data_IF_432396120373
#
_entry.id   IF_432396120373
#
_cell.length_a   1.000
_cell.length_b   1.000
_cell.length_c   1.000
_cell.angle_alpha   90.00
_cell.angle_beta   90.00
_cell.angle_gamma   90.00
#
_symmetry.space_group_name_H-M   'P 1'
#
loop_
_entity.id
_entity.type
_entity.pdbx_description
1 polymer ?
#
# COMPACT_ATOMS: atom_id res chain seq x y z
N UNK A 1 34.43 21.51 73.17
CA UNK A 1 34.80 22.06 71.51
C UNK A 1 33.34 21.50 70.89
N UNK A 2 32.79 22.15 70.68
CA UNK A 2 32.18 23.68 70.36
C UNK A 2 31.97 23.49 68.55
N UNK A 3 30.85 23.78 68.33
CA UNK A 3 30.04 24.06 67.28
C UNK A 3 28.67 23.25 67.34
N UNK A 4 27.24 23.59 67.58
CA UNK A 4 26.40 25.02 66.60
C UNK A 4 26.44 24.11 65.11
N UNK A 5 24.80 23.55 65.33
CA UNK A 5 23.99 24.35 64.82
C UNK A 5 23.76 24.39 62.88
N UNK A 6 23.12 24.11 62.20
CA UNK A 6 22.14 24.67 61.40
C UNK A 6 21.32 23.78 60.94
N UNK A 7 19.75 23.69 60.74
CA UNK A 7 18.39 23.30 60.75
C UNK A 7 18.10 23.76 59.07
N UNK A 8 18.04 23.27 58.22
CA UNK A 8 17.43 23.47 57.10
C UNK A 8 16.30 23.19 56.88
N UNK A 9 15.34 23.43 57.03
CA UNK A 9 13.58 23.35 56.08
C UNK A 9 14.42 23.31 54.96
N UNK A 10 13.51 22.44 54.57
CA UNK A 10 13.17 21.61 52.98
C UNK A 10 11.95 21.60 52.97
N UNK A 11 11.37 22.31 52.96
CA UNK A 11 9.91 22.26 52.32
C UNK A 11 9.68 22.12 50.61
N UNK A 12 9.76 20.79 50.57
CA UNK A 12 9.39 20.35 48.70
C UNK A 12 7.94 19.98 49.23
N UNK A 13 7.07 21.03 48.82
CA UNK A 13 5.79 20.79 48.03
C UNK A 13 6.02 19.46 47.02
N UNK A 14 5.53 18.38 46.82
CA UNK A 14 5.56 17.43 46.13
C UNK A 14 3.74 17.74 45.33
N UNK A 15 3.97 18.80 44.53
CA UNK A 15 2.24 19.03 44.02
C UNK A 15 1.61 17.29 43.54
N UNK A 16 1.47 16.51 44.02
CA UNK A 16 0.40 15.20 43.42
C UNK A 16 0.24 16.10 41.82
N UNK A 17 0.56 15.58 40.98
CA UNK A 17 -0.21 15.91 40.22
C UNK A 17 -1.00 14.66 39.61
N UNK A 18 -2.01 14.86 39.87
CA UNK A 18 -2.91 13.52 39.18
C UNK A 18 -3.28 13.33 37.74
N UNK A 19 -2.39 12.64 37.13
CA UNK A 19 -2.16 11.59 36.17
C UNK A 19 -3.28 11.35 35.94
N UNK A 20 -4.81 12.02 35.36
CA UNK A 20 -5.59 11.24 34.40
C UNK A 20 -5.07 10.25 33.63
N UNK A 21 -5.53 8.79 33.83
CA UNK A 21 -5.46 8.31 33.02
C UNK A 21 -6.38 8.20 32.11
N UNK A 22 -6.52 8.87 30.79
CA UNK A 22 -7.10 8.43 29.64
C UNK A 22 -6.49 7.65 28.93
N UNK A 23 -7.35 6.22 29.13
CA UNK A 23 -7.44 5.29 28.07
C UNK A 23 -7.60 5.88 26.53
N UNK A 24 -6.65 6.00 26.09
CA UNK A 24 -7.17 6.17 24.52
C UNK A 24 -6.91 4.55 23.95
N UNK A 25 -7.96 3.20 24.21
CA UNK A 25 -7.80 2.06 23.21
C UNK A 25 -7.92 2.82 21.69
N UNK A 26 -7.36 3.22 20.79
CA UNK A 26 -7.03 3.10 19.66
C UNK A 26 -5.81 1.84 18.76
N UNK A 27 -6.46 0.72 19.27
CA UNK A 27 -5.87 -0.30 18.16
C UNK A 27 -6.69 -0.05 17.06
N UNK A 28 -5.72 0.64 15.83
CA UNK A 28 -6.18 0.65 15.07
C UNK A 28 -4.59 0.06 14.06
N UNK A 29 -4.42 -1.19 14.07
CA UNK A 29 -3.96 -1.50 12.80
C UNK A 29 -4.40 -2.22 11.91
N UNK A 30 -4.73 -1.64 10.83
CA UNK A 30 -4.90 -1.77 9.56
C UNK A 30 -3.68 -1.58 8.34
N UNK A 31 -2.96 -2.35 8.07
CA UNK A 31 -2.62 -2.89 6.61
C UNK A 31 -4.03 -1.97 5.47
N UNK A 32 -3.88 -1.03 4.97
CA UNK A 32 -4.37 -0.71 3.95
C UNK A 32 -4.39 -1.45 2.13
N UNK A 33 -4.85 -2.56 1.94
CA UNK A 33 -4.91 -3.14 0.71
C UNK A 33 -6.65 -3.05 0.88
N UNK A 34 -6.58 -1.67 -0.27
CA UNK A 34 -7.38 -0.86 -0.67
C UNK A 34 -8.14 -1.36 -1.67
N UNK A 35 -8.99 -2.45 -1.77
CA UNK A 35 -10.15 -2.52 -2.85
C UNK A 35 -11.34 -1.61 -2.50
N UNK A 36 -10.76 -0.09 -3.30
CA UNK A 36 -12.47 0.80 -2.88
C UNK A 36 -13.40 0.56 -4.15
N UNK A 37 -13.97 -0.52 -3.87
CA UNK A 37 -15.30 -0.80 -4.67
C UNK A 37 -16.57 -0.01 -3.67
N UNK A 38 -17.21 1.16 -4.56
CA UNK A 38 -18.47 2.13 -4.33
C UNK A 38 -18.85 1.95 -2.76
N UNK A 39 -18.15 2.64 -2.23
CA UNK A 39 -18.72 3.90 -0.98
C UNK A 39 -17.88 4.66 -1.06
N UNK A 40 -18.59 6.30 -2.30
CA UNK A 40 -18.51 7.45 -1.91
C UNK A 40 -19.00 7.96 -0.41
N UNK A 41 -18.59 7.64 0.62
CA UNK A 41 -18.67 8.24 1.63
C UNK A 41 -19.22 10.36 1.27
N UNK A 42 -19.92 10.40 1.69
CA UNK A 42 -20.70 11.59 1.56
C UNK A 42 -19.62 12.54 2.33
N UNK A 43 -19.02 13.60 1.52
CA UNK A 43 -18.38 14.59 2.39
C UNK A 43 -16.06 14.42 2.27
N UNK A 44 -15.72 14.29 1.35
CA UNK A 44 -14.79 14.65 1.07
C UNK A 44 -14.50 15.66 -0.47
N UNK A 45 -14.36 17.19 0.34
CA UNK A 45 -14.10 18.03 -0.83
C UNK A 45 -12.64 17.61 -2.02
N UNK A 46 -12.75 18.19 -2.90
CA UNK A 46 -11.73 18.31 -3.86
C UNK A 46 -10.95 18.75 -3.26
N UNK A 47 -10.46 19.56 -2.44
CA UNK A 47 -9.43 19.84 -1.73
C UNK A 47 -8.57 18.67 -0.65
N UNK A 48 -9.38 18.11 0.02
CA UNK A 48 -9.18 17.27 1.32
C UNK A 48 -8.67 16.01 0.55
N UNK A 49 -9.52 15.56 -0.99
CA UNK A 49 -8.59 14.45 -1.31
C UNK A 49 -7.07 15.11 -2.17
N UNK A 50 -7.25 16.22 -2.52
CA UNK A 50 -5.62 16.41 -2.99
C UNK A 50 -4.56 16.78 -1.80
N UNK A 51 -5.40 17.53 -0.53
CA UNK A 51 -4.60 17.42 0.70
C UNK A 51 -3.98 15.68 1.09
N UNK A 52 -4.76 14.84 1.52
CA UNK A 52 -4.39 13.51 1.13
C UNK A 52 -3.41 13.01 0.64
N UNK A 53 -3.50 12.92 -0.75
CA UNK A 53 -2.26 12.89 -1.61
C UNK A 53 -0.71 13.93 -1.76
N UNK A 54 -0.98 14.57 -1.36
CA UNK A 54 0.05 15.63 -0.64
C UNK A 54 0.91 15.27 0.51
N UNK A 55 0.06 14.57 1.31
CA UNK A 55 0.83 14.46 2.44
C UNK A 55 2.08 13.33 2.71
N UNK A 56 3.46 13.89 3.46
CA UNK A 56 4.75 13.31 3.45
C UNK A 56 4.96 12.98 2.28
N UNK A 57 4.71 14.31 1.35
CA UNK A 57 6.09 14.04 0.02
C UNK A 57 7.74 14.41 0.74
N UNK A 58 8.67 13.94 -0.17
CA UNK A 58 10.27 14.02 0.56
C UNK A 58 10.82 12.68 1.40
N UNK A 59 9.52 12.00 1.92
CA UNK A 59 9.61 10.91 2.83
C UNK A 59 10.35 9.85 1.60
N UNK A 60 10.98 9.15 2.45
CA UNK A 60 11.86 7.37 2.19
C UNK A 60 11.30 6.09 3.14
N UNK A 61 10.54 5.41 2.18
CA UNK A 61 10.59 4.06 3.09
C UNK A 61 11.85 3.31 3.42
N UNK A 62 13.22 3.91 3.12
CA UNK A 62 14.16 2.82 3.57
C UNK A 62 15.29 3.94 2.38
N UNK A 63 16.42 3.73 3.10
CA UNK A 63 17.44 4.05 2.81
C UNK A 63 18.18 3.36 1.57
N UNK A 64 17.54 2.43 1.29
CA UNK A 64 18.31 1.47 0.26
C UNK A 64 17.47 0.36 0.13
N UNK A 65 17.48 -0.75 -0.92
CA UNK A 65 16.16 -1.63 -1.22
C UNK A 65 16.58 -2.86 -0.38
N UNK A 66 17.97 -2.76 -0.30
CA UNK A 66 18.09 -4.24 0.93
C UNK A 66 17.92 -3.91 2.66
N UNK A 67 17.49 -2.34 2.70
CA UNK A 67 17.07 -2.12 3.87
C UNK A 67 15.74 -2.31 3.73
N UNK A 68 15.20 -1.96 2.87
CA UNK A 68 13.52 -2.18 2.63
C UNK A 68 13.22 -4.04 2.70
N UNK A 69 14.24 -4.62 2.17
CA UNK A 69 14.02 -5.79 1.90
C UNK A 69 14.03 -6.15 3.67
N UNK A 70 14.80 -6.02 4.35
CA UNK A 70 15.20 -5.81 5.95
C UNK A 70 14.24 -5.62 6.80
N UNK A 71 13.53 -4.63 6.58
CA UNK A 71 12.14 -3.97 7.18
C UNK A 71 10.44 -4.85 6.64
N UNK A 72 10.82 -5.61 5.34
CA UNK A 72 9.69 -6.88 5.03
C UNK A 72 9.95 -7.81 5.77
N UNK A 73 11.30 -8.23 5.83
CA UNK A 73 11.32 -9.94 6.47
C UNK A 73 11.44 -9.54 8.38
N UNK A 74 11.43 -8.29 8.85
CA UNK A 74 11.11 -8.24 10.43
C UNK A 74 9.98 -7.99 10.38
N UNK A 75 8.92 -7.49 9.82
CA UNK A 75 7.33 -7.43 9.58
C UNK A 75 6.80 -8.41 10.31
N UNK A 76 5.95 -8.46 11.46
CA UNK A 76 5.53 -9.78 12.25
C UNK A 76 4.37 -10.20 11.33
N UNK A 77 3.78 -9.63 10.46
CA UNK A 77 3.23 -9.92 9.65
C UNK A 77 3.35 -10.98 8.13
N UNK A 78 5.25 -11.00 7.96
CA UNK A 78 5.74 -11.59 7.31
C UNK A 78 5.29 -12.84 7.55
N UNK A 79 5.06 -14.11 6.71
CA UNK A 79 5.05 -15.64 6.66
C UNK A 79 6.58 -16.09 6.49
N UNK A 80 6.62 -17.22 7.04
CA UNK A 80 7.90 -17.76 7.04
C UNK A 80 8.19 -18.03 5.50
N UNK A 81 7.13 -18.79 4.29
CA UNK A 81 7.51 -18.76 3.16
C UNK A 81 7.88 -17.16 2.42
N UNK A 82 7.38 -16.48 3.03
CA UNK A 82 7.90 -15.09 2.19
C UNK A 82 8.82 -14.47 2.66
N UNK A 83 9.56 -15.07 3.88
CA UNK A 83 10.83 -14.82 4.40
C UNK A 83 11.85 -15.16 3.22
N UNK A 84 11.51 -16.77 3.73
CA UNK A 84 12.12 -17.32 2.46
C UNK A 84 13.33 -16.89 1.76
N UNK A 85 12.02 -16.17 0.61
CA UNK A 85 11.62 -15.75 -0.44
C UNK A 85 12.72 -13.93 -0.68
N UNK A 86 12.41 -13.32 0.59
CA UNK A 86 12.94 -12.10 0.69
C UNK A 86 13.98 -12.11 1.01
N UNK A 87 14.87 -13.18 1.72
CA UNK A 87 16.30 -13.75 1.92
C UNK A 87 16.69 -14.12 0.65
N UNK A 88 16.23 -15.35 -0.24
CA UNK A 88 17.34 -14.82 -1.23
C UNK A 88 17.04 -13.82 -2.24
N UNK A 89 15.97 -12.97 -2.47
CA UNK A 89 15.85 -11.77 -2.97
C UNK A 89 17.30 -10.88 -2.74
N UNK A 90 17.44 -10.48 -1.08
CA UNK A 90 18.19 -9.97 -0.53
C UNK A 90 19.45 -10.16 -1.15
N UNK A 91 19.97 -11.12 -1.17
CA UNK A 91 20.80 -12.41 -1.58
C UNK A 91 21.64 -12.00 -3.16
N UNK A 92 20.35 -11.93 -3.78
CA UNK A 92 20.65 -11.89 -5.26
C UNK A 92 20.14 -9.79 -5.81
N UNK A 93 20.19 -9.38 -4.69
CA UNK A 93 19.99 -7.80 -4.68
C UNK A 93 18.54 -7.48 -5.55
N UNK A 94 17.89 -8.35 -5.25
CA UNK A 94 16.40 -8.13 -6.02
C UNK A 94 15.32 -9.32 -6.22
N UNK A 95 14.16 -9.55 -6.18
CA UNK A 95 13.17 -10.43 -6.43
C UNK A 95 13.09 -10.68 -8.00
N UNK A 96 13.27 -12.10 -8.73
CA UNK A 96 13.18 -12.43 -9.41
C UNK A 96 11.73 -12.25 -10.50
N UNK A 97 11.30 -12.20 -11.82
CA UNK A 97 10.31 -12.07 -12.27
C UNK A 97 9.77 -13.22 -11.99
N UNK A 98 10.28 -14.76 -12.02
CA UNK A 98 10.52 -16.06 -11.75
C UNK A 98 9.25 -16.23 -10.24
N UNK A 99 10.35 -15.84 -9.34
CA UNK A 99 9.51 -15.87 -8.09
C UNK A 99 8.26 -15.52 -8.18
N UNK A 100 8.19 -13.74 -8.22
CA UNK A 100 7.01 -13.26 -8.39
C UNK A 100 5.99 -13.40 -9.06
N UNK A 101 5.62 -14.01 -10.64
CA UNK A 101 5.31 -15.03 -11.18
C UNK A 101 4.45 -16.31 -10.22
N UNK A 102 5.26 -17.17 -10.02
CA UNK A 102 5.47 -18.23 -9.12
C UNK A 102 4.29 -17.95 -8.05
N UNK A 103 4.41 -16.70 -7.16
CA UNK A 103 3.58 -16.28 -5.61
C UNK A 103 2.65 -16.05 -6.18
N UNK A 104 2.40 -15.09 -7.37
CA UNK A 104 1.04 -15.29 -7.85
C UNK A 104 0.10 -16.34 -8.12
N UNK A 105 0.69 -16.91 -9.18
CA UNK A 105 0.16 -18.21 -9.31
C UNK A 105 -0.40 -19.61 -8.44
N UNK A 106 0.45 -19.02 -7.25
CA UNK A 106 0.22 -19.83 -5.63
C UNK A 106 -0.98 -19.20 -5.30
N UNK A 107 -0.70 -17.98 -4.99
CA UNK A 107 -2.23 -17.20 -4.85
C UNK A 107 -3.61 -17.53 -5.36
N UNK A 108 -3.53 -17.22 -7.11
CA UNK A 108 -4.06 -17.65 -7.66
C UNK A 108 -5.06 -19.71 -7.06
N UNK A 109 -3.69 -20.44 -7.17
CA UNK A 109 -4.03 -21.42 -7.08
C UNK A 109 -5.03 -21.80 -5.85
N UNK A 110 -4.85 -21.41 -4.47
CA UNK A 110 -5.25 -20.87 -3.73
C UNK A 110 -6.64 -20.60 -3.41
N UNK A 111 -6.67 -19.96 -4.33
CA UNK A 111 -8.64 -19.53 -4.21
C UNK A 111 -8.93 -20.34 -5.20
N UNK A 112 -8.62 -21.05 -6.27
CA UNK A 112 -9.54 -22.08 -6.56
C UNK A 112 -9.61 -23.30 -5.94
N UNK A 113 -8.59 -23.90 -5.29
CA UNK A 113 -8.61 -24.74 -4.04
C UNK A 113 -9.98 -24.42 -3.30
N UNK A 114 -10.55 -23.38 -2.77
CA UNK A 114 -11.36 -22.79 -1.86
C UNK A 114 -12.65 -23.12 -2.94
N UNK A 115 -12.58 -23.16 -3.79
CA UNK A 115 -14.09 -23.69 -5.03
C UNK A 115 -14.43 -22.08 -5.63
N UNK A 116 -13.49 -21.46 -5.99
CA UNK A 116 -13.72 -20.18 -6.44
C UNK A 116 -13.76 -20.77 -8.14
N UNK A 117 -14.46 -20.16 -9.27
CA UNK A 117 -14.41 -20.69 -10.44
C UNK A 117 -13.57 -19.85 -11.60
N UNK A 118 -13.32 -18.75 -11.11
CA UNK A 118 -12.42 -18.26 -11.83
C UNK A 118 -12.09 -17.27 -10.76
N UNK A 119 -10.63 -16.82 -11.19
CA UNK A 119 -9.53 -15.58 -11.01
C UNK A 119 -8.63 -15.54 -11.76
N UNK A 120 -9.17 -14.07 -12.28
CA UNK A 120 -8.60 -13.33 -12.87
C UNK A 120 -7.15 -12.34 -13.04
N UNK A 121 -5.96 -12.57 -13.37
CA UNK A 121 -4.74 -11.96 -12.97
C UNK A 121 -4.12 -11.30 -14.47
N UNK A 122 -4.40 -10.07 -14.27
CA UNK A 122 -4.61 -8.79 -15.28
C UNK A 122 -2.36 -8.81 -14.82
N UNK A 123 -1.69 -8.37 -15.68
CA UNK A 123 -0.78 -8.23 -15.90
C UNK A 123 -0.51 -7.13 -16.83
N UNK A 124 0.22 -6.61 -16.56
CA UNK A 124 0.53 -5.12 -16.82
C UNK A 124 1.91 -4.72 -17.82
N UNK A 125 2.22 -4.64 -18.57
CA UNK A 125 3.56 -4.31 -19.72
C UNK A 125 4.66 -3.88 -19.00
N UNK A 126 5.21 -3.59 -17.64
CA UNK A 126 6.10 -3.32 -16.67
C UNK A 126 6.40 -4.69 -15.68
N UNK A 127 5.59 -5.74 -16.13
CA UNK A 127 5.42 -7.22 -15.18
C UNK A 127 4.88 -7.29 -13.88
N UNK A 128 3.92 -6.48 -13.64
CA UNK A 128 3.39 -6.40 -12.36
C UNK A 128 1.94 -6.89 -12.62
N UNK A 129 1.26 -7.43 -11.56
CA UNK A 129 0.20 -8.28 -11.98
C UNK A 129 -0.86 -7.68 -10.80
N UNK A 130 -2.09 -7.65 -11.02
CA UNK A 130 -3.31 -7.38 -10.28
C UNK A 130 -4.44 -8.08 -10.29
N UNK A 131 -5.21 -8.73 -9.68
CA UNK A 131 -6.37 -9.40 -9.65
C UNK A 131 -7.39 -8.58 -10.07
N UNK A 132 -8.02 -9.16 -10.76
CA UNK A 132 -9.27 -8.15 -11.60
C UNK A 132 -10.16 -7.61 -10.49
N UNK A 133 -11.11 -6.62 -10.78
CA UNK A 133 -12.23 -6.10 -9.84
C UNK A 133 -13.55 -7.10 -9.90
N UNK A 134 -13.81 -7.58 -8.89
CA UNK A 134 -15.05 -8.29 -8.74
C UNK A 134 -16.14 -7.67 -9.47
N UNK A 135 -16.80 -8.11 -10.12
CA UNK A 135 -18.33 -7.95 -11.17
C UNK A 135 -19.30 -8.07 -9.83
N UNK A 136 -20.13 -7.26 -9.72
CA UNK A 136 -20.95 -6.85 -8.98
C UNK A 136 -21.98 -7.39 -8.97
N UNK A 137 -22.25 -8.98 -8.54
CA UNK A 137 -22.60 -9.67 -8.62
C UNK A 137 -22.48 -10.70 -7.19
N UNK A 138 -23.38 -11.72 -6.76
CA UNK A 138 -23.11 -12.74 -5.27
C UNK A 138 -24.17 -11.47 -4.32
N UNK A 139 -24.14 -12.17 -3.42
CA UNK A 139 -24.28 -11.88 -1.90
C UNK A 139 -23.69 -11.18 -1.30
N UNK A 140 -24.09 -10.43 -0.61
CA UNK A 140 -22.99 -9.92 0.70
C UNK A 140 -22.60 -10.99 1.31
N UNK A 141 -22.84 -12.11 1.43
CA UNK A 141 -22.19 -13.18 2.57
C UNK A 141 -20.65 -13.82 1.15
N UNK A 142 -21.41 -13.85 0.15
CA UNK A 142 -20.25 -14.40 -0.72
C UNK A 142 -19.24 -13.82 -1.40
N UNK A 143 -19.64 -12.41 -1.17
CA UNK A 143 -18.14 -11.41 -1.55
C UNK A 143 -17.33 -11.55 0.50
N UNK A 144 -18.03 -11.17 1.49
CA UNK A 144 -17.21 -11.26 2.69
C UNK A 144 -16.32 -12.47 2.56
N UNK A 145 -17.04 -13.62 2.01
CA UNK A 145 -15.92 -15.01 2.11
C UNK A 145 -14.82 -14.69 1.25
N UNK A 146 -15.18 -14.27 0.01
CA UNK A 146 -14.71 -13.73 -1.03
C UNK A 146 -13.00 -13.07 -0.35
N UNK A 147 -13.41 -11.81 0.34
CA UNK A 147 -12.72 -11.24 0.95
C UNK A 147 -11.44 -11.96 1.56
N UNK A 148 -12.49 -12.74 2.58
CA UNK A 148 -11.41 -13.40 4.52
C UNK A 148 -11.14 -14.15 3.30
N UNK A 149 -10.95 -15.41 2.37
CA UNK A 149 -10.38 -16.23 1.17
C UNK A 149 -9.12 -15.46 0.99
N UNK A 150 -9.43 -14.39 -0.16
CA UNK A 150 -8.20 -13.44 -0.61
C UNK A 150 -7.47 -13.31 0.48
N UNK A 151 -7.75 -12.80 1.74
CA UNK A 151 -6.86 -12.08 2.72
C UNK A 151 -5.90 -13.17 3.05
N UNK A 152 -6.40 -14.60 3.58
CA UNK A 152 -5.67 -15.39 3.67
C UNK A 152 -4.35 -15.95 2.86
N UNK A 153 -5.09 -16.12 1.25
CA UNK A 153 -4.30 -16.68 0.42
C UNK A 153 -3.27 -15.92 -0.16
N UNK A 154 -3.77 -14.31 0.24
CA UNK A 154 -2.36 -13.46 -0.48
C UNK A 154 -1.75 -13.14 0.95
N UNK A 155 -1.31 -13.88 1.95
CA UNK A 155 -1.02 -13.34 2.95
C UNK A 155 0.82 -13.92 2.75
N UNK A 156 1.42 -14.67 2.20
CA UNK A 156 2.40 -15.20 1.27
C UNK A 156 3.27 -14.23 0.65
N UNK A 157 2.08 -13.61 -0.27
CA UNK A 157 2.36 -12.80 -1.01
C UNK A 157 2.31 -11.67 -1.23
N UNK A 158 1.69 -10.88 -0.18
CA UNK A 158 1.82 -8.87 0.11
C UNK A 158 2.69 -8.45 0.49
N UNK A 159 3.96 -9.18 1.20
CA UNK A 159 5.36 -8.46 1.35
C UNK A 159 6.17 -8.63 -0.10
N UNK A 160 5.99 -9.84 -1.21
CA UNK A 160 6.40 -9.84 -2.35
C UNK A 160 6.00 -8.63 -3.24
N UNK A 161 4.64 -8.60 -3.50
CA UNK A 161 4.09 -7.44 -4.02
C UNK A 161 4.65 -6.05 -3.91
N UNK A 162 5.18 -6.00 -2.65
CA UNK A 162 5.72 -4.25 -1.77
C UNK A 162 6.75 -4.37 -2.48
N UNK A 163 7.79 -5.68 -2.14
CA UNK A 163 9.61 -5.81 -2.91
C UNK A 163 9.01 -5.57 -4.47
N UNK A 164 8.46 -6.10 -5.28
CA UNK A 164 8.59 -6.65 -5.97
C UNK A 164 7.80 -4.85 -6.97
N UNK A 165 7.14 -4.13 -6.94
CA UNK A 165 6.97 -3.13 -7.05
C UNK A 165 7.39 -2.01 -6.88
N UNK A 166 8.03 -2.12 -5.51
CA UNK A 166 9.28 -1.29 -5.20
C UNK A 166 10.21 -1.25 -6.45
N UNK A 167 10.81 -2.86 -6.83
CA UNK A 167 11.85 -2.38 -7.90
C UNK A 167 11.50 -2.33 -8.94
N UNK A 168 10.29 -2.13 -9.36
CA UNK A 168 9.67 -1.30 -11.11
C UNK A 168 9.67 -0.58 -10.78
N UNK A 169 8.38 0.03 -9.90
CA UNK A 169 7.62 1.61 -9.51
C UNK A 169 8.31 2.51 -8.76
N UNK A 170 8.84 1.87 -7.95
CA UNK A 170 9.17 3.08 -7.14
C UNK A 170 10.93 2.70 -6.82
N UNK A 171 11.98 2.68 -7.49
CA UNK A 171 13.18 2.35 -7.03
C UNK A 171 13.56 3.31 -6.04
N UNK A 172 13.11 4.63 -6.34
CA UNK A 172 13.45 5.66 -5.05
C UNK A 172 13.24 5.36 -4.18
N UNK A 173 12.07 4.04 -3.69
CA UNK A 173 11.44 4.17 -2.04
C UNK A 173 10.69 5.33 -1.65
N UNK A 174 10.45 6.00 -2.38
CA UNK A 174 9.31 7.37 -1.57
C UNK A 174 8.15 6.43 -0.59
N UNK A 175 7.72 7.21 0.19
CA UNK A 175 6.82 6.96 1.34
C UNK A 175 5.65 7.35 0.45
N UNK A 176 5.77 8.58 -0.25
CA UNK A 176 4.43 8.97 -0.40
C UNK A 176 4.33 8.16 -1.80
N UNK A 177 2.93 7.82 -1.48
CA UNK A 177 2.75 6.87 -2.94
C UNK A 177 2.23 7.40 -4.69
N UNK A 178 2.16 8.98 -4.59
CA UNK A 178 2.13 9.99 -5.25
C UNK A 178 2.90 10.25 -5.91
N UNK A 179 4.06 10.83 -5.09
CA UNK A 179 5.53 10.95 -5.69
C UNK A 179 5.98 9.74 -6.20
N UNK A 180 6.00 8.65 -5.49
CA UNK A 180 6.18 7.44 -6.59
C UNK A 180 6.04 6.72 -8.05
N UNK A 181 4.52 7.22 -8.32
CA UNK A 181 3.76 7.05 -8.98
C UNK A 181 4.32 8.54 -10.24
N UNK A 182 3.88 9.43 -9.82
CA UNK A 182 4.34 10.70 -10.74
C UNK A 182 6.24 10.34 -11.18
N UNK A 183 6.98 9.93 -10.46
CA UNK A 183 8.34 9.66 -10.59
C UNK A 183 8.70 8.36 -11.92
N UNK A 184 7.82 7.16 -11.70
CA UNK A 184 7.58 6.64 -12.44
C UNK A 184 6.65 6.54 -13.84
N UNK A 185 5.98 7.44 -13.82
CA UNK A 185 5.51 7.99 -15.10
C UNK A 185 6.41 8.94 -15.62
N UNK A 186 7.11 10.10 -14.85
CA UNK A 186 7.96 10.89 -15.79
C UNK A 186 9.14 9.96 -16.36
N UNK A 187 10.00 8.77 -15.43
CA UNK A 187 10.88 7.81 -16.31
C UNK A 187 10.28 7.01 -17.41
N UNK A 188 9.23 6.34 -17.36
CA UNK A 188 8.31 5.72 -18.28
C UNK A 188 8.22 6.45 -19.38
N UNK A 189 8.47 7.97 -19.78
CA UNK A 189 7.51 8.77 -20.37
C UNK A 189 6.22 8.65 -20.51
N UNK A 190 5.38 8.16 -19.64
CA UNK A 190 3.89 8.40 -19.55
C UNK A 190 3.73 9.65 -19.70
N UNK A 191 4.44 10.89 -18.90
CA UNK A 191 3.74 12.13 -18.77
C UNK A 191 5.51 12.95 -19.03
N UNK A 192 4.97 14.32 -19.34
CA UNK A 192 6.84 15.23 -19.36
C UNK A 192 6.91 15.11 -17.74
N UNK A 193 8.20 15.30 -18.05
CA UNK A 193 8.89 15.82 -16.35
C UNK A 193 8.34 17.67 -15.96
N UNK A 194 7.90 18.26 -16.44
CA UNK A 194 6.91 18.95 -15.59
C UNK A 194 6.18 18.63 -15.35
N UNK A 195 5.29 17.53 -15.41
CA UNK A 195 3.92 17.08 -14.91
C UNK A 195 4.31 16.07 -12.96
N UNK A 196 3.35 17.38 -12.22
CA UNK A 196 4.00 17.31 -10.76
C UNK A 196 2.95 16.33 -9.93
N UNK A 197 3.15 16.46 -8.76
CA UNK A 197 3.11 15.13 -7.69
C UNK A 197 0.95 16.50 -7.38
N UNK A 198 1.30 17.84 -7.90
CA UNK A 198 0.45 18.59 -7.58
C UNK A 198 -0.79 17.97 -8.71
N UNK A 199 -0.21 18.21 -9.90
CA UNK A 199 -1.19 17.71 -11.45
C UNK A 199 -1.40 16.07 -10.94
N UNK A 200 -1.10 15.10 -10.99
CA UNK A 200 -1.69 14.20 -10.24
C UNK A 200 -2.77 14.23 -9.90
N UNK A 201 -2.55 14.57 -8.54
CA UNK A 201 -2.87 15.07 -7.37
C UNK A 201 -4.87 15.60 -7.74
N UNK A 202 -4.29 16.73 -8.48
CA UNK A 202 -5.91 17.12 -9.10
C UNK A 202 -6.44 16.33 -10.56
N UNK A 203 -5.48 15.43 -11.32
CA UNK A 203 -6.08 14.53 -11.95
C UNK A 203 -7.51 13.44 -11.41
N UNK A 204 -6.25 13.06 -10.31
CA UNK A 204 -6.87 11.34 -9.55
C UNK A 204 -8.41 12.45 -8.44
N UNK A 205 -8.69 13.83 -8.14
CA UNK A 205 -9.38 14.13 -7.58
C UNK A 205 -10.68 14.49 -8.80
N UNK A 206 -10.77 14.69 -9.87
CA UNK A 206 -11.59 15.13 -10.67
C UNK A 206 -13.05 13.33 -10.75
N UNK A 207 -13.80 13.88 -10.71
CA UNK A 207 -15.25 12.96 -10.54
C UNK A 207 -15.36 12.38 -11.95
N UNK A 208 -14.90 12.81 -12.80
CA UNK A 208 -15.22 12.80 -14.31
C UNK A 208 -13.55 12.24 -14.69
N UNK A 209 -13.23 11.19 -15.01
CA UNK A 209 -11.78 11.11 -15.08
C UNK A 209 -11.76 11.32 -16.37
N UNK A 210 -12.34 11.20 -17.38
CA UNK A 210 -12.26 12.12 -19.28
C UNK A 210 -11.63 13.21 -19.08
N UNK A 211 -11.55 14.35 -17.81
CA UNK A 211 -11.08 15.66 -17.90
C UNK A 211 -10.02 15.68 -17.07
N UNK A 212 -9.23 14.51 -16.84
CA UNK A 212 -7.72 14.46 -16.54
C UNK A 212 -6.76 15.25 -17.06
N UNK A 213 -5.43 15.70 -16.85
CA UNK A 213 -4.58 15.89 -17.22
C UNK A 213 -3.82 14.50 -17.93
N UNK A 214 -4.00 13.74 -17.73
CA UNK A 214 -3.78 12.32 -18.35
C UNK A 214 -4.25 11.59 -18.75
N UNK A 215 -4.25 10.55 -19.63
CA UNK A 215 -4.69 9.32 -20.09
C UNK A 215 -4.95 8.31 -18.88
N UNK A 216 -5.78 8.10 -17.88
CA UNK A 216 -5.79 7.63 -16.85
C UNK A 216 -6.02 6.14 -16.90
N UNK A 217 -6.45 5.81 -18.42
CA UNK A 217 -6.73 4.71 -18.78
C UNK A 217 -5.56 3.73 -19.94
N UNK A 218 -4.61 4.67 -19.91
CA UNK A 218 -3.17 4.05 -20.82
C UNK A 218 -2.53 3.12 -19.93
N UNK A 219 -1.99 1.91 -20.16
CA UNK A 219 -1.85 1.28 -19.76
C UNK A 219 -0.54 1.89 -19.13
N UNK A 220 0.53 3.11 -19.80
CA UNK A 220 1.70 3.24 -19.01
C UNK A 220 1.68 3.90 -17.99
N UNK A 221 0.48 4.51 -17.83
CA UNK A 221 -0.31 5.08 -16.59
C UNK A 221 -0.08 3.78 -15.74
N UNK A 222 -1.57 3.33 -15.83
CA UNK A 222 -1.83 1.82 -15.03
C UNK A 222 -0.53 1.45 -14.24
N UNK A 223 0.36 1.03 -15.35
CA UNK A 223 1.14 0.10 -14.77
C UNK A 223 2.37 0.42 -13.48
N UNK A 224 2.06 1.96 -13.84
CA UNK A 224 2.95 3.33 -12.47
C UNK A 224 2.22 2.81 -11.24
N UNK A 225 0.98 2.95 -11.63
CA UNK A 225 -0.28 3.42 -10.19
C UNK A 225 -0.17 2.21 -9.78
N UNK A 226 -0.05 0.54 -10.45
CA UNK A 226 -0.39 -0.82 -9.87
C UNK A 226 1.17 -1.49 -9.30
N UNK A 227 2.64 -0.96 -9.90
CA UNK A 227 3.67 -1.16 -8.93
C UNK A 227 3.38 -0.01 -7.75
N UNK A 228 2.64 0.85 -7.41
CA UNK A 228 2.71 1.44 -6.26
C UNK A 228 1.43 1.14 -5.36
N UNK A 229 0.89 0.04 -5.48
CA UNK A 229 0.12 -0.19 -4.76
C UNK A 229 -1.21 0.37 -5.08
N UNK A 230 -1.93 1.20 -5.76
CA UNK A 230 -2.84 2.10 -6.67
C UNK A 230 -3.18 1.35 -7.43
N UNK A 231 -4.64 1.20 -7.45
CA UNK A 231 -5.63 0.58 -8.69
C UNK A 231 -6.39 1.16 -8.93
N UNK A 232 -6.90 1.82 -9.89
CA UNK A 232 -8.11 2.17 -10.34
C UNK A 232 -8.72 1.41 -11.60
N UNK A 233 -10.22 1.18 -11.56
CA UNK A 233 -10.83 -0.03 -12.35
C UNK A 233 -11.63 1.51 -13.25
N UNK A 234 -11.76 1.17 -14.46
CA UNK A 234 -12.82 1.86 -15.02
C UNK A 234 -13.70 1.08 -16.05
N UNK A 235 -14.72 1.88 -16.35
CA UNK A 235 -15.55 1.01 -17.49
C UNK A 235 -14.97 0.80 -18.82
N UNK A 236 -15.31 -0.73 -18.83
CA UNK A 236 -15.09 -1.78 -19.78
C UNK A 236 -13.36 -2.70 -19.27
N UNK A 237 -13.00 -2.18 -17.79
CA UNK A 237 -12.77 -3.07 -17.34
C UNK A 237 -12.91 -4.65 -17.40
N UNK A 238 -11.98 -5.33 -17.64
CA UNK A 238 -11.89 -6.76 -17.31
C UNK A 238 -12.42 -6.86 -16.00
N UNK A 239 -13.52 -7.84 -15.73
CA UNK A 239 -14.41 -8.12 -14.35
C UNK A 239 -14.12 -9.69 -14.35
N UNK A 240 -14.00 -10.15 -12.78
CA UNK A 240 -14.27 -11.88 -12.41
C UNK A 240 -15.11 -11.77 -11.86
N UNK A 241 -15.98 -13.05 -12.36
CA UNK A 241 -17.04 -13.60 -11.44
C UNK A 241 -16.79 -14.96 -10.68
N UNK A 242 -16.33 -14.90 -9.63
CA UNK A 242 -15.65 -15.89 -8.63
C UNK A 242 -16.85 -17.33 -8.70
N UNK A 243 -17.97 -16.92 -8.31
CA UNK A 243 -19.25 -17.64 -8.24
C UNK A 243 -19.78 -18.69 -9.12
#
# INVERSE_FOLDING_TARGET
MGAKLSLVLGTRTLTAALCCVALVAGLAGCGSSGSRGDARGQGASEQEAIEYQLSGLGEKRAESMGEFIDSLIKDPATTEKAKGILERAKREGGMSATDYERSWADYKQCMLDRGYKEIILIKYPNGIYREAPLKVSGTNEQTARYVEDMRSCMSDLFPLIELYGAQVGNPNLYANKSEAIVDCLRRNGAVPMSYTVNDYAADKAKDDYTKAGIDVRDMKVRECEVANNWFSSYPGDTREAPW
#
